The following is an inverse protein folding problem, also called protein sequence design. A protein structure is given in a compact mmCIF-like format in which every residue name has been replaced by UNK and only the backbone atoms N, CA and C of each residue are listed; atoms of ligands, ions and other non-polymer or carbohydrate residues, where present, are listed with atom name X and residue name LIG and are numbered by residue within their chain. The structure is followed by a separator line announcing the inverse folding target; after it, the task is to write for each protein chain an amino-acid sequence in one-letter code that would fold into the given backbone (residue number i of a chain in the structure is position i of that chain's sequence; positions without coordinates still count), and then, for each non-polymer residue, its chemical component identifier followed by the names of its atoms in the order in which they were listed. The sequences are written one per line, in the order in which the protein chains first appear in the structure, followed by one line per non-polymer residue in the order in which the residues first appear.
data_IF_809916703344
#
_entry.id   IF_809916703344
#
_cell.length_a   1.000
_cell.length_b   1.000
_cell.length_c   1.000
_cell.angle_alpha   90.00
_cell.angle_beta   90.00
_cell.angle_gamma   90.00
#
_symmetry.space_group_name_H-M   'P 1'
#
loop_
_entity.id
_entity.type
_entity.pdbx_description
1 polymer ?
#
# COMPACT_ATOMS: atom_id res chain seq x y z
N UNK A 1 9.18 -43.68 -38.14
CA UNK A 1 9.36 -42.22 -38.98
C UNK A 1 7.79 -41.56 -38.80
N UNK A 2 7.36 -40.77 -38.41
CA UNK A 2 6.77 -39.89 -38.17
C UNK A 2 6.93 -38.51 -38.31
N UNK A 3 7.06 -38.01 -39.46
CA UNK A 3 7.61 -36.90 -39.55
C UNK A 3 6.93 -35.54 -38.72
N UNK A 4 7.05 -34.28 -38.07
CA UNK A 4 6.53 -33.86 -37.14
C UNK A 4 6.84 -32.53 -37.98
N UNK A 5 5.97 -31.80 -38.83
CA UNK A 5 5.92 -31.08 -39.81
C UNK A 5 5.78 -29.68 -39.03
N UNK A 6 7.39 -28.77 -38.50
CA UNK A 6 6.73 -27.14 -37.81
C UNK A 6 6.10 -26.36 -38.72
N UNK A 7 4.43 -26.09 -38.34
CA UNK A 7 4.01 -24.88 -38.97
C UNK A 7 4.72 -23.63 -38.06
N UNK A 8 5.36 -22.57 -39.21
CA UNK A 8 5.53 -21.36 -39.39
C UNK A 8 4.75 -20.63 -38.62
N UNK A 9 4.61 -19.72 -36.94
CA UNK A 9 3.88 -18.58 -36.79
C UNK A 9 3.80 -17.58 -37.32
N UNK A 10 3.05 -17.36 -38.16
CA UNK A 10 3.06 -16.20 -38.81
C UNK A 10 2.63 -14.91 -38.13
N UNK A 11 3.90 -14.58 -37.88
CA UNK A 11 4.08 -12.96 -36.85
C UNK A 11 3.05 -12.32 -37.72
N UNK A 12 1.73 -11.40 -37.80
CA UNK A 12 0.95 -10.30 -38.60
C UNK A 12 1.78 -9.20 -37.87
N UNK A 13 2.77 -9.14 -38.95
CA UNK A 13 2.98 -7.73 -38.72
C UNK A 13 1.93 -6.57 -39.30
N UNK A 14 1.34 -6.25 -38.55
CA UNK A 14 0.09 -5.49 -38.42
C UNK A 14 1.05 -4.33 -38.02
N UNK A 15 1.43 -2.78 -39.11
CA UNK A 15 2.04 -2.05 -39.75
C UNK A 15 0.46 -1.61 -39.31
N UNK A 16 0.82 -0.53 -37.89
CA UNK A 16 -0.60 0.53 -37.78
C UNK A 16 -0.71 1.26 -38.97
N UNK A 17 -1.42 1.02 -39.87
CA UNK A 17 -2.15 1.54 -40.92
C UNK A 17 -2.58 3.29 -40.24
N UNK A 18 -2.15 4.22 -41.32
CA UNK A 18 -2.47 5.48 -40.84
C UNK A 18 -4.05 5.41 -40.53
N UNK A 19 -4.22 5.76 -39.75
CA UNK A 19 -5.58 5.94 -39.59
C UNK A 19 -6.79 7.14 -40.10
N UNK A 20 -7.02 6.66 -41.26
CA UNK A 20 -7.47 7.90 -41.90
C UNK A 20 -8.45 8.82 -41.34
N UNK A 21 -7.78 9.86 -41.22
CA UNK A 21 -8.56 11.14 -40.20
C UNK A 21 -9.97 11.40 -40.71
N UNK A 22 -10.33 11.05 -41.56
CA UNK A 22 -11.98 11.26 -42.16
C UNK A 22 -12.58 9.47 -41.21
N UNK A 23 -12.08 8.51 -41.13
CA UNK A 23 -13.01 7.63 -40.42
C UNK A 23 -12.69 7.94 -38.69
N UNK A 24 -11.27 8.43 -38.04
CA UNK A 24 -11.41 8.66 -37.08
C UNK A 24 -12.57 10.04 -36.66
N UNK A 25 -12.30 11.04 -37.56
CA UNK A 25 -13.61 12.15 -37.05
C UNK A 25 -15.10 11.60 -36.72
N UNK A 26 -15.41 10.26 -38.41
CA UNK A 26 -16.43 10.25 -38.11
C UNK A 26 -17.02 9.20 -37.33
N UNK A 27 -15.70 8.72 -36.31
CA UNK A 27 -15.94 7.28 -35.12
C UNK A 27 -16.33 8.70 -33.86
N UNK A 28 -15.33 9.66 -33.98
CA UNK A 28 -15.50 10.92 -32.73
C UNK A 28 -16.94 11.73 -32.93
N UNK A 29 -17.33 11.55 -34.10
CA UNK A 29 -18.28 12.48 -34.18
C UNK A 29 -19.66 11.26 -34.58
N UNK A 30 -20.05 9.99 -33.77
CA UNK A 30 -20.25 9.02 -33.32
C UNK A 30 -21.84 9.80 -32.20
N UNK A 31 -22.98 9.90 -32.69
CA UNK A 31 -23.90 10.61 -32.00
C UNK A 31 -24.25 9.78 -30.49
N UNK A 32 -23.96 10.54 -29.33
CA UNK A 32 -24.37 9.84 -28.32
C UNK A 32 -25.50 9.23 -28.41
N UNK A 33 -25.09 7.69 -27.51
CA UNK A 33 -26.12 6.05 -28.40
C UNK A 33 -27.36 6.56 -27.73
N UNK A 34 -28.33 6.32 -28.17
CA UNK A 34 -29.73 6.68 -28.13
C UNK A 34 -30.18 6.68 -26.89
N UNK A 35 -30.86 7.23 -26.15
CA UNK A 35 -31.58 7.08 -25.04
C UNK A 35 -32.55 5.86 -24.94
N UNK A 36 -31.89 4.37 -24.99
CA UNK A 36 -32.67 3.48 -24.69
C UNK A 36 -32.90 3.36 -22.98
N UNK A 37 -34.16 3.05 -23.41
CA UNK A 37 -35.40 2.88 -21.92
C UNK A 37 -34.07 1.97 -20.54
N UNK A 38 -33.40 1.17 -21.39
CA UNK A 38 -32.62 0.24 -20.57
C UNK A 38 -31.39 1.79 -20.03
N UNK A 39 -30.90 2.20 -20.77
CA UNK A 39 -29.49 3.73 -20.30
C UNK A 39 -30.42 4.40 -19.23
N UNK A 40 -31.76 4.55 -19.67
CA UNK A 40 -32.56 5.60 -18.79
C UNK A 40 -32.91 4.80 -17.16
N UNK A 41 -33.38 3.27 -16.96
CA UNK A 41 -33.71 2.68 -16.29
C UNK A 41 -32.15 2.29 -14.98
N UNK A 42 -31.31 2.47 -16.23
CA UNK A 42 -30.11 2.28 -15.13
C UNK A 42 -29.44 3.53 -14.64
N UNK A 43 -29.29 4.62 -15.21
CA UNK A 43 -28.91 5.98 -14.77
C UNK A 43 -30.33 6.48 -13.77
N UNK A 44 -31.84 5.72 -13.31
CA UNK A 44 -32.36 6.22 -13.00
C UNK A 44 -32.22 5.64 -11.26
N UNK A 45 -31.94 3.92 -11.36
CA UNK A 45 -31.23 3.04 -10.69
C UNK A 45 -29.64 3.96 -9.72
N UNK A 46 -29.01 4.29 -10.33
CA UNK A 46 -27.71 4.94 -9.92
C UNK A 46 -28.11 6.11 -9.20
N UNK A 47 -29.13 6.96 -9.95
CA UNK A 47 -29.36 8.18 -9.18
C UNK A 47 -30.14 8.05 -7.89
N UNK A 48 -30.85 6.79 -8.26
CA UNK A 48 -31.76 6.45 -6.93
C UNK A 48 -31.02 6.25 -5.72
N UNK A 49 -29.96 5.27 -6.07
CA UNK A 49 -28.58 4.59 -4.95
C UNK A 49 -28.28 6.45 -4.02
N UNK A 50 -27.35 7.10 -5.84
CA UNK A 50 -26.90 7.87 -5.34
C UNK A 50 -27.82 9.09 -3.81
N UNK A 51 -28.86 9.21 -4.50
CA UNK A 51 -30.41 9.86 -3.38
C UNK A 51 -30.29 9.20 -2.31
N UNK A 52 -30.56 8.06 -2.01
CA UNK A 52 -30.24 7.03 -1.01
C UNK A 52 -28.95 7.12 -0.62
N UNK A 53 -27.97 7.33 -0.82
CA UNK A 53 -26.99 7.52 0.02
C UNK A 53 -26.64 8.82 0.48
N UNK A 54 -27.04 10.11 0.02
CA UNK A 54 -27.39 11.14 0.48
C UNK A 54 -28.12 11.43 1.64
N UNK A 55 -29.36 10.83 1.41
CA UNK A 55 -30.18 10.92 2.89
C UNK A 55 -30.00 10.20 3.81
N UNK A 56 -29.28 9.34 3.53
CA UNK A 56 -28.71 8.30 4.79
C UNK A 56 -26.93 8.92 5.22
N UNK A 57 -26.94 9.89 4.86
CA UNK A 57 -25.46 10.51 5.40
C UNK A 57 -26.03 12.02 5.43
N UNK A 58 -27.04 12.43 5.97
CA UNK A 58 -27.89 13.70 6.36
C UNK A 58 -26.97 14.75 5.86
N UNK A 59 -26.29 14.63 4.24
CA UNK A 59 -24.85 15.51 3.90
C UNK A 59 -25.96 17.04 3.53
N UNK A 60 -25.86 17.86 4.54
CA UNK A 60 -26.30 18.99 4.33
C UNK A 60 -25.68 20.16 3.86
N UNK A 61 -25.69 20.89 2.89
CA UNK A 61 -24.36 21.89 2.99
C UNK A 61 -24.74 22.98 3.65
N UNK A 62 -25.93 23.24 4.26
CA UNK A 62 -25.79 24.42 5.36
C UNK A 62 -25.26 24.19 6.57
N UNK A 63 -25.07 22.77 6.72
CA UNK A 63 -23.89 22.36 8.25
C UNK A 63 -22.72 22.77 7.50
N UNK A 64 -22.14 22.34 6.83
CA UNK A 64 -20.92 22.44 5.81
C UNK A 64 -20.09 24.17 6.14
N UNK A 65 -21.40 24.49 5.82
CA UNK A 65 -21.15 26.47 5.56
C UNK A 65 -21.35 26.73 6.73
N UNK A 66 -22.20 26.48 8.06
CA UNK A 66 -21.88 27.05 9.18
C UNK A 66 -20.75 26.24 9.86
N UNK A 67 -19.93 25.52 9.55
CA UNK A 67 -18.72 24.56 10.24
C UNK A 67 -17.32 25.96 9.51
N UNK A 68 -17.69 26.70 8.68
CA UNK A 68 -16.96 27.63 8.37
C UNK A 68 -15.98 28.07 9.29
N UNK A 69 -16.68 28.85 10.38
CA UNK A 69 -16.12 29.73 10.95
C UNK A 69 -15.10 28.59 12.38
N UNK A 70 -15.87 27.19 12.64
CA UNK A 70 -15.19 26.43 13.99
C UNK A 70 -13.93 26.46 13.06
N UNK A 71 -13.84 25.52 11.60
CA UNK A 71 -12.42 25.44 10.72
C UNK A 71 -11.34 26.77 10.78
N UNK A 72 -12.20 27.97 11.00
CA UNK A 72 -11.77 28.87 10.93
C UNK A 72 -10.70 29.00 12.07
N UNK A 73 -11.76 29.28 13.34
CA UNK A 73 -11.07 29.29 14.73
C UNK A 73 -10.01 28.39 15.50
N UNK A 74 -10.16 26.83 15.03
CA UNK A 74 -9.39 25.69 14.85
C UNK A 74 -8.13 26.25 14.21
N UNK A 75 -7.93 26.72 12.82
CA UNK A 75 -6.54 26.88 12.22
C UNK A 75 -5.71 28.20 12.51
N UNK A 76 -6.91 29.02 13.60
CA UNK A 76 -5.54 30.53 14.01
C UNK A 76 -5.01 29.74 15.41
N UNK A 77 -5.38 28.78 15.98
CA UNK A 77 -5.72 28.67 17.49
C UNK A 77 -4.35 27.46 17.08
N UNK A 78 -4.05 27.03 16.13
CA UNK A 78 -3.06 26.15 15.71
C UNK A 78 -1.97 26.86 15.45
N UNK A 79 -1.74 28.23 15.40
CA UNK A 79 -1.05 29.05 14.80
C UNK A 79 -0.31 30.43 15.85
N UNK A 80 0.91 30.21 16.25
CA UNK A 80 1.95 29.83 15.50
C UNK A 80 2.43 28.63 15.71
N UNK A 81 3.41 27.50 14.69
CA UNK A 81 3.64 26.39 14.81
C UNK A 81 4.80 25.93 15.92
N UNK A 82 4.24 25.60 17.51
CA UNK A 82 5.80 25.50 18.02
C UNK A 82 5.88 24.08 18.10
N UNK A 83 7.36 24.10 17.19
CA UNK A 83 8.30 22.60 16.74
C UNK A 83 8.47 21.92 18.71
N UNK A 84 8.24 21.37 19.22
CA UNK A 84 8.49 20.75 20.31
C UNK A 84 9.84 20.49 20.30
N UNK A 85 10.59 21.22 20.27
CA UNK A 85 12.20 21.25 20.80
C UNK A 85 12.43 20.93 22.29
N UNK A 86 11.69 20.87 23.03
CA UNK A 86 11.97 20.68 24.23
C UNK A 86 12.75 19.73 24.28
N UNK A 87 13.40 19.66 25.05
CA UNK A 87 15.22 18.08 25.48
C UNK A 87 14.14 17.57 26.09
N UNK A 88 13.48 16.43 24.96
CA UNK A 88 13.05 15.19 25.73
C UNK A 88 13.23 13.71 25.27
N UNK A 89 13.96 13.03 26.04
CA UNK A 89 14.00 11.31 26.13
C UNK A 89 15.63 11.57 25.26
N UNK A 90 16.65 11.59 26.34
CA UNK A 90 17.80 11.18 25.80
C UNK A 90 17.65 9.58 25.23
N UNK A 91 18.15 9.32 24.02
CA UNK A 91 18.11 7.92 23.30
C UNK A 91 18.85 7.40 23.32
N UNK A 92 18.83 6.21 24.67
CA UNK A 92 20.09 5.24 24.95
C UNK A 92 20.12 4.03 23.79
N UNK A 93 21.28 4.11 22.89
CA UNK A 93 21.42 3.17 22.11
C UNK A 93 22.20 2.16 22.80
N UNK A 94 22.23 1.42 23.65
CA UNK A 94 23.60 0.13 23.98
C UNK A 94 24.23 -0.64 22.59
N UNK A 95 25.19 -0.26 22.51
CA UNK A 95 25.67 -0.93 21.23
C UNK A 95 27.22 -1.22 22.04
N UNK A 96 27.63 -2.56 21.67
CA UNK A 96 28.48 -3.25 22.49
C UNK A 96 28.77 -3.48 23.60
N UNK A 97 27.48 -3.16 24.51
CA UNK A 97 28.17 -2.72 25.70
C UNK A 97 28.11 -1.42 26.51
N UNK A 98 28.24 -0.15 25.55
CA UNK A 98 28.17 1.17 26.18
C UNK A 98 27.02 1.81 25.68
N UNK A 99 26.42 2.29 26.91
CA UNK A 99 25.20 3.71 26.41
C UNK A 99 25.29 4.90 25.91
N UNK A 100 24.70 4.98 24.52
CA UNK A 100 25.26 6.18 23.44
C UNK A 100 24.14 6.98 23.84
N UNK A 101 24.03 8.34 24.51
CA UNK A 101 23.38 8.77 24.44
C UNK A 101 23.36 10.10 23.80
N UNK A 102 22.48 10.37 22.16
CA UNK A 102 22.30 11.55 21.74
C UNK A 102 20.78 12.02 21.73
N UNK A 103 20.46 13.27 22.36
CA UNK A 103 19.47 14.35 22.45
C UNK A 103 19.18 15.19 20.95
N UNK A 104 17.55 14.41 20.86
CA UNK A 104 17.26 14.67 19.80
C UNK A 104 15.71 15.41 20.36
N UNK A 105 14.94 16.14 19.71
CA UNK A 105 13.66 16.86 19.57
C UNK A 105 12.60 15.43 19.82
N UNK A 106 11.98 15.85 20.99
CA UNK A 106 10.90 14.38 21.27
C UNK A 106 10.08 13.84 19.50
N UNK A 107 9.75 15.11 19.02
CA UNK A 107 8.98 14.79 17.60
C UNK A 107 10.10 13.99 16.43
N UNK A 108 11.72 13.79 16.75
CA UNK A 108 11.86 13.51 15.75
C UNK A 108 12.56 12.21 16.39
N UNK A 109 12.11 11.69 17.36
CA UNK A 109 12.95 10.33 17.73
C UNK A 109 11.58 9.90 18.16
N UNK A 110 10.02 10.36 17.83
CA UNK A 110 9.26 9.64 17.85
C UNK A 110 9.01 9.24 16.37
N UNK A 111 9.13 10.16 15.24
CA UNK A 111 9.46 9.40 13.63
C UNK A 111 10.59 9.00 13.52
N UNK A 112 11.73 8.79 13.89
CA UNK A 112 12.59 7.46 13.83
C UNK A 112 11.95 6.09 13.94
N UNK A 113 11.10 5.87 15.47
CA UNK A 113 10.62 4.86 16.10
C UNK A 113 9.42 4.56 14.75
N UNK A 114 8.75 5.58 14.39
CA UNK A 114 7.65 4.99 13.13
C UNK A 114 8.34 4.57 12.41
N UNK A 115 9.36 5.27 11.68
CA UNK A 115 10.14 4.46 10.37
C UNK A 115 10.82 3.09 10.56
N UNK A 116 10.72 2.86 11.91
CA UNK A 116 11.71 1.81 12.35
C UNK A 116 10.72 0.68 12.71
N UNK A 117 9.42 1.17 13.04
CA UNK A 117 8.34 0.27 13.17
C UNK A 117 7.83 0.12 11.64
N UNK A 118 7.54 0.90 10.82
CA UNK A 118 7.21 0.40 9.44
C UNK A 118 8.41 -0.03 8.52
N UNK A 119 9.20 -0.39 8.85
CA UNK A 119 10.63 -1.01 8.26
C UNK A 119 10.76 -2.54 8.59
N UNK A 120 10.52 -2.74 9.60
CA UNK A 120 10.25 -3.93 10.27
C UNK A 120 9.41 -4.88 10.05
N UNK A 121 8.21 -3.90 10.63
CA UNK A 121 7.15 -4.43 10.17
C UNK A 121 6.57 -5.12 8.36
N UNK A 122 7.41 -4.00 7.52
CA UNK A 122 6.97 -4.14 5.98
C UNK A 122 8.16 -5.30 5.60
N UNK A 123 9.63 -5.60 6.37
CA UNK A 123 10.41 -6.45 6.14
C UNK A 123 9.51 -8.09 6.92
N UNK A 124 9.02 -7.78 7.88
CA UNK A 124 8.69 -9.19 8.18
C UNK A 124 7.31 -9.72 7.38
N UNK A 125 6.82 -8.46 7.06
CA UNK A 125 5.16 -9.08 6.27
C UNK A 125 6.15 -9.36 4.39
N UNK A 126 6.89 -8.72 3.79
CA UNK A 126 7.50 -8.91 2.84
C UNK A 126 8.04 -10.73 2.44
N UNK A 127 8.83 -11.33 4.06
CA UNK A 127 9.65 -12.19 4.46
C UNK A 127 8.29 -13.40 3.65
N UNK A 128 7.29 -13.39 4.96
CA UNK A 128 5.98 -13.98 4.87
C UNK A 128 5.29 -14.07 3.21
N UNK A 129 5.24 -12.98 2.74
CA UNK A 129 4.23 -13.11 1.63
C UNK A 129 5.02 -13.29 0.00
N UNK A 130 6.45 -13.84 0.55
CA UNK A 130 7.20 -14.67 -0.82
C UNK A 130 6.61 -15.89 -0.75
N UNK A 131 6.51 -16.64 0.36
CA UNK A 131 5.67 -17.89 0.52
C UNK A 131 4.64 -18.23 -0.18
N UNK A 132 3.26 -17.14 0.82
CA UNK A 132 2.43 -16.81 0.65
C UNK A 132 1.86 -16.48 -0.73
N UNK A 133 2.86 -15.95 -1.11
CA UNK A 133 2.06 -14.95 -2.85
C UNK A 133 2.53 -16.15 -4.01
N UNK A 134 3.51 -17.21 -3.64
CA UNK A 134 4.02 -18.47 -4.49
C UNK A 134 2.88 -19.61 -4.17
N UNK A 135 2.38 -19.63 -2.97
CA UNK A 135 1.44 -20.31 -3.15
C UNK A 135 -0.25 -20.07 -3.05
N UNK A 136 -0.31 -18.57 -3.35
CA UNK A 136 -1.62 -18.17 -4.18
C UNK A 136 -1.49 -17.89 -5.57
N UNK A 137 -0.40 -17.89 -6.33
CA UNK A 137 -0.31 -18.06 -7.80
C UNK A 137 -0.81 -19.19 -8.61
N UNK A 138 -1.42 -18.68 -9.07
CA UNK A 138 -2.10 -20.20 -10.12
C UNK A 138 -0.87 -20.97 -10.87
N UNK A 139 -0.05 -20.82 -11.53
CA UNK A 139 1.05 -21.37 -12.31
C UNK A 139 2.05 -21.63 -11.53
N UNK A 140 2.30 -21.30 -10.59
CA UNK A 140 3.14 -22.02 -9.46
C UNK A 140 2.88 -22.86 -8.42
N UNK A 141 1.42 -22.36 -7.89
CA UNK A 141 0.76 -23.55 -6.75
C UNK A 141 0.78 -24.73 -7.16
N UNK A 142 0.55 -25.89 -5.90
CA UNK A 142 1.15 -26.85 -6.55
C UNK A 142 0.29 -28.19 -6.44
N UNK A 143 -1.31 -27.33 -6.00
CA UNK A 143 -2.24 -28.21 -5.58
C UNK A 143 -3.27 -26.41 -5.62
N UNK A 144 -4.99 -27.34 -6.78
CA UNK A 144 -6.06 -25.84 -7.13
C UNK A 144 -6.31 -25.78 -5.47
N UNK A 145 -5.84 -26.67 -4.27
CA UNK A 145 -6.95 -26.10 -3.14
C UNK A 145 -6.07 -25.74 -1.99
N UNK A 146 -4.56 -25.41 -2.30
CA UNK A 146 -4.01 -25.37 -1.48
C UNK A 146 -3.73 -23.61 -2.05
N UNK A 147 -3.84 -23.51 -3.48
CA UNK A 147 -4.40 -22.10 -4.01
C UNK A 147 -5.86 -21.26 -3.65
N UNK A 148 -6.89 -21.86 -3.44
CA UNK A 148 -8.00 -21.92 -2.92
C UNK A 148 -8.33 -21.21 -1.58
N UNK A 149 -7.33 -22.13 -0.53
CA UNK A 149 -7.08 -22.14 0.51
C UNK A 149 -6.51 -20.72 0.66
N UNK A 150 -5.44 -20.99 0.14
CA UNK A 150 -4.21 -19.60 0.78
C UNK A 150 -4.73 -18.07 0.11
N UNK A 151 -5.77 -17.96 -1.01
CA UNK A 151 -6.51 -16.88 -1.63
C UNK A 151 -7.53 -16.58 -0.49
N UNK A 152 -7.93 -17.61 -0.32
CA UNK A 152 -8.94 -17.23 1.07
C UNK A 152 -8.20 -16.55 2.07
N UNK A 153 -7.63 -17.26 2.61
CA UNK A 153 -6.70 -17.00 4.00
C UNK A 153 -6.37 -15.16 4.15
N UNK A 154 -5.47 -14.93 2.50
CA UNK A 154 -5.10 -13.91 2.53
C UNK A 154 -5.99 -12.57 2.08
N UNK A 155 -7.21 -13.22 1.94
CA UNK A 155 -8.68 -12.38 1.74
C UNK A 155 -9.03 -12.05 2.75
N UNK A 156 -9.17 -12.57 3.49
CA UNK A 156 -9.55 -12.10 5.29
C UNK A 156 -8.44 -11.78 5.95
N UNK A 157 -7.28 -11.89 5.97
CA UNK A 157 -6.34 -11.07 6.43
C UNK A 157 -6.57 -9.93 6.03
N UNK A 158 -6.17 -9.26 4.85
CA UNK A 158 -6.53 -7.83 3.94
C UNK A 158 -7.82 -7.18 4.41
N UNK A 159 -9.18 -7.74 4.82
CA UNK A 159 -9.94 -7.17 5.10
C UNK A 159 -10.54 -6.61 6.49
N UNK A 160 -9.16 -6.81 7.61
CA UNK A 160 -9.14 -6.42 8.67
C UNK A 160 -8.27 -5.47 8.91
N UNK A 161 -9.17 -4.01 9.25
CA UNK A 161 -7.99 -2.92 9.17
C UNK A 161 -6.56 -3.00 10.41
N UNK A 162 -5.92 -2.18 9.77
CA UNK A 162 -4.43 -2.43 11.21
C UNK A 162 -4.90 -1.90 12.38
N UNK A 163 -5.52 -0.99 12.27
CA UNK A 163 -5.73 -0.78 13.84
C UNK A 163 -6.41 -1.81 14.85
N UNK A 164 -7.50 -2.63 13.84
CA UNK A 164 -7.77 -3.74 14.75
C UNK A 164 -6.99 -4.50 15.19
N UNK A 165 -5.78 -4.74 14.26
CA UNK A 165 -4.48 -5.67 14.65
C UNK A 165 -3.75 -4.89 15.59
N UNK A 166 -3.61 -3.57 15.53
CA UNK A 166 -2.80 -2.92 16.56
C UNK A 166 -3.87 -3.25 17.66
N UNK A 167 -5.01 -2.48 18.35
CA UNK A 167 -5.48 -3.06 19.26
C UNK A 167 -5.77 -5.14 19.58
N UNK A 168 -5.44 -5.54 18.90
CA UNK A 168 -5.17 -7.23 19.31
C UNK A 168 -4.06 -7.19 19.90
N UNK A 169 -2.72 -6.68 19.27
CA UNK A 169 -1.31 -6.61 19.57
C UNK A 169 -1.08 -5.98 20.65
N UNK A 170 -1.71 -4.93 21.18
CA UNK A 170 -1.32 -4.16 22.02
C UNK A 170 -2.03 -4.54 23.57
N UNK A 171 -3.52 -5.36 23.29
CA UNK A 171 -4.02 -6.34 24.50
C UNK A 171 -2.94 -7.29 24.97
N UNK A 172 -2.22 -8.33 23.97
CA UNK A 172 -1.89 -9.16 23.93
C UNK A 172 -0.58 -8.77 24.36
N UNK A 173 0.33 -8.16 23.91
CA UNK A 173 1.78 -7.62 24.63
C UNK A 173 1.90 -6.09 24.95
N UNK A 174 1.27 -5.32 25.32
CA UNK A 174 1.39 -4.16 26.04
C UNK A 174 1.40 -3.26 25.16
N UNK A 175 1.75 -1.48 26.05
CA UNK A 175 1.65 -0.73 24.88
C UNK A 175 3.20 -0.70 24.51
N UNK A 176 3.49 0.06 23.17
CA UNK A 176 4.76 0.26 22.80
C UNK A 176 4.67 0.57 21.01
N UNK A 177 5.89 0.63 20.86
CA UNK A 177 5.91 0.24 19.22
C UNK A 177 6.02 -1.28 18.66
N UNK A 178 6.22 -2.42 19.49
CA UNK A 178 6.59 -3.75 19.15
C UNK A 178 5.00 -4.27 18.78
N UNK A 179 3.82 -3.83 19.04
CA UNK A 179 2.69 -4.35 18.73
C UNK A 179 2.41 -3.36 17.63
N UNK A 180 2.65 -2.07 17.33
CA UNK A 180 2.54 -1.39 16.06
C UNK A 180 3.53 -1.99 15.00
N UNK A 181 5.22 -2.47 15.08
CA UNK A 181 5.30 -3.35 14.21
C UNK A 181 4.63 -4.79 13.51
N UNK A 182 4.46 -5.49 14.43
CA UNK A 182 3.29 -6.91 14.64
C UNK A 182 1.43 -6.71 13.51
N UNK A 183 0.97 -5.42 14.11
CA UNK A 183 0.08 -4.61 13.46
C UNK A 183 0.36 -4.39 12.04
N UNK A 184 0.82 -3.73 11.85
CA UNK A 184 1.54 -3.14 10.32
C UNK A 184 1.79 -4.62 9.16
N UNK A 185 3.24 -5.47 10.03
CA UNK A 185 3.39 -6.84 9.68
C UNK A 185 2.26 -7.74 8.73
N UNK A 186 1.42 -8.06 9.82
CA UNK A 186 -0.07 -8.61 9.68
C UNK A 186 -1.12 -7.68 9.07
N UNK A 187 -1.16 -6.73 8.90
CA UNK A 187 -2.11 -6.10 8.09
C UNK A 187 -1.27 -5.91 6.68
N UNK A 188 -0.16 -5.58 6.05
CA UNK A 188 0.28 -5.82 5.08
C UNK A 188 0.28 -7.22 4.68
N UNK A 189 0.62 -8.28 4.96
CA UNK A 189 0.39 -9.54 4.54
C UNK A 189 -0.26 -10.08 3.55
N UNK A 190 -1.51 -10.06 3.94
CA UNK A 190 -2.58 -9.93 3.20
C UNK A 190 -2.35 -9.65 1.22
N UNK A 191 -2.27 -8.12 1.80
CA UNK A 191 -2.01 -7.58 0.36
C UNK A 191 -0.70 -7.64 -0.45
N UNK A 192 0.21 -7.53 0.31
CA UNK A 192 1.53 -7.98 -0.18
C UNK A 192 1.87 -9.31 -1.32
N UNK A 193 1.55 -10.10 -0.51
CA UNK A 193 1.05 -11.55 -1.07
C UNK A 193 0.43 -11.66 -2.19
N UNK A 194 -0.80 -10.98 -2.05
CA UNK A 194 -1.85 -10.85 -3.22
C UNK A 194 -1.22 -10.37 -4.74
N UNK A 195 -0.30 -9.07 -4.19
CA UNK A 195 0.37 -8.30 -4.75
C UNK A 195 1.54 -9.06 -6.24
N UNK A 196 1.95 -10.17 -4.93
CA UNK A 196 3.09 -10.92 -5.44
C UNK A 196 2.68 -11.87 -6.31
N UNK A 197 1.38 -12.78 -6.10
CA UNK A 197 0.55 -13.75 -6.61
C UNK A 197 0.52 -13.15 -7.83
N UNK A 198 -0.07 -12.23 -8.40
CA UNK A 198 -0.61 -11.24 -9.44
C UNK A 198 0.61 -11.09 -10.30
N UNK A 199 1.43 -10.78 -9.84
CA UNK A 199 2.84 -10.89 -10.32
C UNK A 199 3.96 -11.41 -11.15
N UNK A 200 3.32 -12.56 -10.55
CA UNK A 200 4.24 -14.35 -10.52
C UNK A 200 2.86 -15.17 -11.45
N UNK A 201 1.46 -14.52 -11.37
CA UNK A 201 0.94 -15.22 -12.95
C UNK A 201 1.24 -14.12 -13.80
N UNK A 202 1.47 -12.85 -13.86
CA UNK A 202 1.85 -12.06 -15.25
C UNK A 202 2.70 -12.45 -16.05
N UNK A 203 3.71 -13.41 -15.63
CA UNK A 203 4.86 -13.76 -16.24
C UNK A 203 4.51 -13.90 -17.60
N UNK A 204 5.82 -13.85 -18.55
CA UNK A 204 5.58 -14.32 -19.63
C UNK A 204 6.34 -15.96 -19.74
N UNK A 205 4.81 -16.84 -20.22
CA UNK A 205 5.38 -18.40 -20.38
C UNK A 205 6.27 -18.44 -21.26
N UNK A 206 6.73 -18.13 -22.64
CA UNK A 206 6.87 -18.53 -23.55
C UNK A 206 8.80 -18.58 -22.85
N UNK A 207 9.16 -17.83 -21.84
CA UNK A 207 10.75 -17.74 -21.05
C UNK A 207 10.79 -18.67 -20.31
N UNK A 208 9.80 -19.26 -19.86
CA UNK A 208 9.62 -20.82 -18.87
C UNK A 208 9.36 -21.86 -19.60
N UNK A 209 8.73 -21.85 -20.92
CA UNK A 209 8.79 -23.00 -21.46
C UNK A 209 9.96 -23.25 -22.40
N UNK A 210 10.72 -21.90 -22.89
CA UNK A 210 12.14 -21.98 -23.46
C UNK A 210 13.49 -22.67 -22.51
N UNK A 211 13.30 -22.17 -21.62
CA UNK A 211 14.14 -22.77 -20.44
C UNK A 211 13.89 -24.40 -20.04
N UNK A 212 12.51 -24.96 -20.00
CA UNK A 212 12.04 -26.10 -19.89
C UNK A 212 12.84 -26.79 -20.95
N UNK A 213 12.53 -26.55 -22.48
CA UNK A 213 12.88 -27.26 -23.46
C UNK A 213 14.43 -27.44 -23.53
N UNK A 214 15.17 -26.70 -22.60
CA UNK A 214 16.78 -27.49 -22.41
C UNK A 214 17.15 -28.22 -21.51
N UNK A 215 15.94 -28.59 -20.60
CA UNK A 215 16.40 -29.69 -19.88
C UNK A 215 16.20 -29.77 -18.35
N UNK A 216 15.96 -27.96 -18.78
CA UNK A 216 15.85 -27.17 -17.02
C UNK A 216 14.84 -28.13 -15.92
N UNK A 217 15.32 -28.07 -14.60
CA UNK A 217 14.07 -28.68 -14.14
C UNK A 217 13.51 -27.97 -12.88
N UNK A 218 12.29 -28.45 -12.38
CA UNK A 218 11.40 -27.06 -11.79
C UNK A 218 12.10 -26.20 -10.95
N UNK A 219 13.05 -25.99 -9.97
CA UNK A 219 13.67 -25.53 -9.44
C UNK A 219 14.62 -24.25 -9.84
N UNK A 220 15.31 -25.30 -11.44
CA UNK A 220 16.31 -24.03 -12.11
C UNK A 220 15.24 -23.22 -13.12
N UNK A 221 13.99 -23.60 -13.40
CA UNK A 221 12.80 -22.75 -13.87
C UNK A 221 12.53 -21.59 -12.82
N UNK A 222 12.49 -22.03 -11.89
CA UNK A 222 11.74 -20.54 -11.51
C UNK A 222 12.82 -19.71 -11.15
N UNK A 223 13.88 -20.21 -10.86
CA UNK A 223 15.24 -19.05 -9.95
C UNK A 223 15.52 -18.62 -11.17
N UNK A 224 15.54 -19.04 -12.48
CA UNK A 224 15.80 -18.27 -13.76
C UNK A 224 14.93 -17.73 -14.99
N UNK A 225 13.71 -18.37 -15.00
CA UNK A 225 12.40 -17.47 -15.60
C UNK A 225 11.44 -17.47 -15.04
N UNK A 226 11.13 -17.69 -13.42
CA UNK A 226 10.11 -17.14 -13.25
C UNK A 226 10.37 -15.78 -12.09
N UNK A 227 11.49 -16.25 -11.01
CA UNK A 227 11.63 -15.12 -10.20
C UNK A 227 12.42 -14.07 -11.09
N UNK A 228 13.20 -13.86 -12.01
CA UNK A 228 13.71 -12.55 -12.40
C UNK A 228 12.71 -11.81 -13.26
N UNK A 229 11.89 -12.20 -13.77
CA UNK A 229 10.97 -12.24 -14.24
C UNK A 229 10.27 -11.09 -13.13
N UNK A 230 9.49 -11.53 -12.04
CA UNK A 230 8.76 -11.23 -11.00
C UNK A 230 9.52 -10.19 -10.21
N UNK A 231 10.86 -9.68 -9.88
CA UNK A 231 11.28 -9.88 -9.03
C UNK A 231 11.33 -8.32 -8.69
N UNK A 232 11.87 -7.27 -10.16
CA UNK A 232 11.47 -6.05 -10.19
C UNK A 232 10.01 -5.27 -9.51
N UNK A 233 9.12 -5.73 -9.98
CA UNK A 233 7.43 -5.51 -9.65
C UNK A 233 7.61 -5.67 -8.22
N UNK A 234 8.22 -6.97 -7.16
CA UNK A 234 8.14 -7.67 -6.12
C UNK A 234 8.95 -6.66 -5.49
N UNK A 235 9.79 -5.63 -5.91
CA UNK A 235 10.39 -4.94 -4.66
C UNK A 235 9.68 -3.77 -4.98
N UNK A 236 9.53 -3.29 -5.88
CA UNK A 236 8.64 -1.98 -6.26
C UNK A 236 7.22 -1.94 -5.43
N UNK A 237 6.76 -2.93 -5.13
CA UNK A 237 5.38 -3.39 -4.16
C UNK A 237 5.79 -3.15 -2.88
N UNK A 238 6.66 -3.89 -2.29
CA UNK A 238 7.29 -3.70 -0.95
C UNK A 238 7.96 -2.40 -0.67
N UNK A 239 8.45 -1.26 -1.60
CA UNK A 239 9.04 -0.43 -1.46
C UNK A 239 7.55 0.98 -1.12
N UNK A 240 6.28 0.38 -2.11
CA UNK A 240 5.27 1.19 -2.16
C UNK A 240 4.56 0.49 -0.76
N UNK A 241 4.20 -0.43 -0.01
CA UNK A 241 4.04 -0.80 1.34
C UNK A 241 4.80 -0.20 2.25
N UNK A 242 6.11 -0.09 1.88
CA UNK A 242 6.66 0.57 3.21
C UNK A 242 5.94 2.01 3.43
N UNK A 243 6.25 2.59 2.04
CA UNK A 243 5.50 3.91 2.10
C UNK A 243 4.28 4.01 2.87
N UNK A 244 3.50 3.16 2.64
CA UNK A 244 1.95 3.09 3.32
C UNK A 244 2.28 2.62 4.36
N UNK A 245 3.06 2.03 5.06
CA UNK A 245 3.06 1.13 6.91
C UNK A 245 3.86 2.70 7.49
N UNK A 246 4.53 3.42 6.66
CA UNK A 246 5.28 4.71 7.91
C UNK A 246 3.83 5.23 7.41
N UNK A 247 2.71 5.42 6.64
CA UNK A 247 1.43 6.45 7.23
C UNK A 247 0.60 5.88 8.29
N UNK A 248 0.57 4.45 8.08
CA UNK A 248 -0.45 3.39 8.60
C UNK A 248 0.20 3.62 10.35
N UNK A 249 2.00 3.62 10.55
CA UNK A 249 2.30 3.90 11.78
C UNK A 249 1.70 4.93 12.53
N UNK A 250 1.56 6.05 11.70
CA UNK A 250 1.06 7.43 12.41
C UNK A 250 -0.45 6.86 13.16
N UNK A 251 -0.97 6.04 12.47
CA UNK A 251 -2.39 6.15 12.84
C UNK A 251 -2.37 4.68 14.11
N UNK A 252 -1.86 4.19 13.62
CA UNK A 252 -1.27 3.13 15.02
C UNK A 252 -0.78 3.85 16.19
N UNK A 253 -0.20 4.94 16.44
CA UNK A 253 0.11 5.40 17.54
C UNK A 253 -1.41 5.68 18.79
N UNK A 254 -2.67 5.94 17.72
CA UNK A 254 -4.00 6.36 18.65
C UNK A 254 -4.37 5.21 19.84
N UNK A 255 -3.59 3.84 19.32
CA UNK A 255 -4.28 2.39 19.87
C UNK A 255 -3.50 2.52 20.91
N UNK A 256 -2.15 3.20 20.81
CA UNK A 256 -0.94 2.77 22.15
C UNK A 256 0.07 1.96 21.35
N UNK A 257 0.05 2.31 19.90
CA UNK A 257 1.40 1.23 19.43
C UNK A 257 2.40 2.13 19.31
N UNK A 258 2.55 3.12 20.07
CA UNK A 258 4.02 4.31 20.11
C UNK A 258 4.38 5.13 18.91
N UNK A 259 5.12 5.68 18.48
CA UNK A 259 6.11 6.45 17.19
C UNK A 259 5.27 7.56 17.58
N UNK A 260 4.77 8.87 16.71
CA UNK A 260 5.01 9.82 16.29
C UNK A 260 3.08 10.01 16.26
N UNK A 261 2.38 8.86 16.15
CA UNK A 261 1.20 8.86 16.28
C UNK A 261 0.15 9.36 17.79
N UNK A 262 1.32 8.41 18.79
CA UNK A 262 0.97 8.54 19.96
C UNK A 262 1.31 10.27 20.23
N UNK A 263 2.15 10.99 20.00
CA UNK A 263 2.42 12.20 20.28
C UNK A 263 1.05 13.08 20.04
N UNK A 264 0.50 13.28 18.64
CA UNK A 264 0.09 13.32 17.91
C UNK A 264 -1.13 13.14 19.24
N UNK A 265 -1.79 12.44 19.49
CA UNK A 265 -3.04 12.16 19.97
C UNK A 265 -2.85 13.29 21.33
N UNK A 266 -1.31 12.85 21.92
CA UNK A 266 -1.45 13.20 23.15
C UNK A 266 -1.69 14.82 23.09
N UNK A 267 -1.20 15.48 21.93
CA UNK A 267 -1.15 16.86 21.91
C UNK A 267 -2.16 17.28 21.82
N UNK A 268 -3.49 16.35 20.59
CA UNK A 268 -4.67 16.48 20.59
C UNK A 268 -5.47 16.61 21.81
N UNK A 269 -5.07 15.58 22.77
CA UNK A 269 -6.30 15.23 24.21
C UNK A 269 -5.51 16.15 25.05
N UNK A 270 -4.27 17.27 25.05
CA UNK A 270 -3.97 18.17 26.09
C UNK A 270 -4.89 19.33 25.48
N UNK A 271 -5.63 19.48 24.00
CA UNK A 271 -5.67 20.82 23.92
C UNK A 271 -4.39 21.53 22.72
N UNK A 272 -3.25 21.37 22.77
CA UNK A 272 -2.07 21.55 22.32
C UNK A 272 -1.74 21.46 20.99
N UNK A 273 -2.76 22.69 19.93
CA UNK A 273 -3.06 22.45 18.55
C UNK A 273 -1.53 23.29 18.12
N UNK A 274 -0.77 24.20 18.37
CA UNK A 274 0.28 24.99 18.44
C UNK A 274 1.76 23.57 18.10
N UNK A 275 1.50 22.59 19.16
CA UNK A 275 2.58 21.37 19.13
C UNK A 275 2.19 20.72 17.61
N UNK A 276 0.68 20.27 17.99
CA UNK A 276 -0.12 19.40 16.96
C UNK A 276 0.73 20.43 15.39
N UNK A 277 0.92 21.25 15.31
CA UNK A 277 0.77 22.03 14.05
C UNK A 277 2.34 21.69 13.89
N UNK A 278 3.13 21.87 14.89
CA UNK A 278 4.86 21.57 14.02
C UNK A 278 5.10 19.79 14.66
N UNK A 279 4.42 19.01 14.59
CA UNK A 279 4.73 17.99 14.77
C UNK A 279 3.93 17.20 13.11
N UNK A 280 2.97 17.62 13.24
CA UNK A 280 2.34 17.53 11.39
C UNK A 280 3.25 17.66 10.67
N UNK A 281 3.62 19.15 10.36
CA UNK A 281 5.03 20.11 9.50
C UNK A 281 6.22 18.59 9.58
N UNK A 282 6.69 18.27 10.81
CA UNK A 282 7.53 17.54 10.82
C UNK A 282 7.05 16.15 10.24
N UNK A 283 6.43 15.23 10.27
CA UNK A 283 6.00 14.40 9.43
C UNK A 283 5.55 14.48 8.28
N UNK A 284 4.81 15.62 7.54
CA UNK A 284 4.90 15.93 6.17
C UNK A 284 6.46 15.43 5.58
N UNK A 285 7.44 16.58 6.26
CA UNK A 285 8.35 16.60 5.85
C UNK A 285 9.46 15.49 5.58
N UNK A 286 9.53 14.30 6.66
CA UNK A 286 10.01 13.07 6.65
C UNK A 286 9.20 12.17 5.76
N UNK A 287 7.74 12.09 5.66
CA UNK A 287 7.11 11.57 4.88
C UNK A 287 7.63 11.88 3.03
N UNK A 288 7.63 12.59 2.94
CA UNK A 288 8.26 13.08 1.34
C UNK A 288 9.45 13.04 1.44
N UNK A 289 10.30 13.32 2.13
CA UNK A 289 11.64 12.76 1.79
C UNK A 289 11.78 10.99 1.61
N UNK A 290 11.31 10.15 2.39
CA UNK A 290 10.60 8.65 2.59
C UNK A 290 10.33 8.63 0.70
N UNK A 291 9.16 9.36 0.74
CA UNK A 291 8.63 8.75 -0.67
C UNK A 291 9.38 9.35 -1.87
N UNK A 292 9.99 10.39 -1.64
CA UNK A 292 11.19 10.56 -2.57
C UNK A 292 12.04 10.05 -2.84
N UNK A 293 12.62 9.22 -1.61
CA UNK A 293 14.12 8.16 -1.69
C UNK A 293 13.46 6.47 -2.28
N UNK A 294 12.22 6.42 -1.45
CA UNK A 294 11.81 5.26 -2.40
C UNK A 294 11.02 5.16 -4.04
N UNK A 295 10.59 6.65 -4.03
CA UNK A 295 10.81 6.67 -5.87
C UNK A 295 12.01 6.49 -6.96
N UNK A 296 13.24 7.49 -5.87
CA UNK A 296 14.19 7.52 -6.60
C UNK A 296 14.92 5.98 -6.86
N UNK A 297 15.00 5.14 -5.94
CA UNK A 297 15.33 3.80 -5.55
C UNK A 297 14.43 2.57 -6.48
N UNK A 298 12.58 3.02 -6.28
CA UNK A 298 12.16 1.96 -7.83
C UNK A 298 12.67 2.57 -9.06
N UNK A 299 13.15 3.95 -9.35
CA UNK A 299 13.49 4.16 -10.93
C UNK A 299 14.70 3.08 -11.05
N UNK A 300 15.53 2.92 -10.12
CA UNK A 300 17.27 2.17 -10.48
C UNK A 300 16.47 0.54 -11.55
N UNK A 301 15.55 -0.16 -10.94
CA UNK A 301 14.94 -1.22 -10.70
C UNK A 301 13.72 -1.47 -11.73
N UNK A 302 13.08 -0.41 -12.03
CA UNK A 302 12.28 -0.41 -13.83
C UNK A 302 12.63 0.42 -14.38
#
# INVERSE_FOLDING_TARGET
MAQLTAQPIKVKNTAIAPVDPVVLRAELLRPIPPLSLRVLLIGLAVFGVFAWSIAGTNTNLGTLLGGLPDIWRFLVRTFPPEFALTRGTDMTYTLFGTDFIIGFPRIITSIAETIQMALIGTLGAVILSIPFGLLAARNVSPHPAVYRTTRFILNTLRSIPELIYGLIFVAAVGLGPFPGVLALMFGSIGSISRLFAETIEQIDPQQVLALRATGAGSAQTFIYAVLPQAFPLMISYSLIYFEHNVRGATILGVVGAGGVGFELQTYISLFQYDKLLGAVIVLVVAVTVIDRFSSYVRSRFI
#
